data_IF_234491153558
#
_entry.id   IF_234491153558
#
_cell.length_a   1.000
_cell.length_b   1.000
_cell.length_c   1.000
_cell.angle_alpha   90.00
_cell.angle_beta   90.00
_cell.angle_gamma   90.00
#
_symmetry.space_group_name_H-M   'P 1'
#
loop_
_entity.id
_entity.type
_entity.pdbx_description
1 polymer ?
#
# COMPACT_ATOMS: atom_id res chain seq x y z
N UNK A 1 -20.98 12.88 -11.44
CA UNK A 1 -20.95 11.39 -10.95
C UNK A 1 -19.61 11.38 -11.80
N UNK A 2 -18.43 11.67 -10.76
CA UNK A 2 -17.10 11.57 -11.76
C UNK A 2 -17.05 9.86 -12.32
N UNK A 3 -17.03 9.99 -13.53
CA UNK A 3 -16.68 8.73 -14.57
C UNK A 3 -14.94 8.42 -14.02
N UNK A 4 -15.11 7.49 -13.02
CA UNK A 4 -13.51 6.91 -12.63
C UNK A 4 -13.48 6.21 -14.09
N UNK A 5 -12.49 6.64 -14.68
CA UNK A 5 -11.71 6.24 -16.02
C UNK A 5 -11.30 4.83 -14.80
N UNK A 6 -11.24 3.46 -15.20
CA UNK A 6 -10.91 2.22 -15.04
C UNK A 6 -9.15 2.68 -15.20
N UNK A 7 -8.52 3.57 -14.37
CA UNK A 7 -7.22 3.49 -14.67
C UNK A 7 -6.71 2.68 -13.66
N UNK A 8 -5.68 1.25 -14.44
CA UNK A 8 -4.99 0.42 -14.27
C UNK A 8 -4.28 0.80 -12.96
N UNK A 9 -4.95 -0.10 -12.18
CA UNK A 9 -3.80 0.48 -10.64
C UNK A 9 -2.55 0.39 -10.95
N UNK A 10 -1.85 -0.49 -12.00
CA UNK A 10 -0.41 -0.99 -11.74
C UNK A 10 -0.01 -0.01 -12.54
N UNK A 11 -0.70 0.84 -13.74
CA UNK A 11 -0.10 1.92 -14.29
C UNK A 11 0.06 3.18 -13.34
N UNK A 12 -0.99 3.27 -12.91
CA UNK A 12 -0.95 4.75 -11.68
C UNK A 12 0.53 4.16 -10.59
N UNK A 13 0.92 3.14 -10.29
CA UNK A 13 1.76 2.61 -8.90
C UNK A 13 3.43 2.84 -10.13
N UNK A 14 3.34 2.25 -11.63
CA UNK A 14 4.24 2.82 -12.47
C UNK A 14 4.49 4.14 -12.52
N UNK A 15 3.41 5.06 -12.53
CA UNK A 15 3.44 6.78 -12.35
C UNK A 15 3.93 7.19 -11.30
N UNK A 16 3.68 6.78 -10.34
CA UNK A 16 3.98 7.26 -9.01
C UNK A 16 5.45 6.48 -8.36
N UNK A 17 5.79 5.34 -8.80
CA UNK A 17 7.25 5.26 -9.02
C UNK A 17 8.11 5.90 -9.97
N UNK A 18 7.90 5.91 -11.32
CA UNK A 18 8.82 7.12 -11.94
C UNK A 18 8.85 8.17 -11.45
N UNK A 19 7.70 9.14 -10.87
CA UNK A 19 7.60 10.36 -10.83
C UNK A 19 8.66 10.51 -9.47
N UNK A 20 8.45 9.02 -8.03
CA UNK A 20 9.57 9.06 -6.56
C UNK A 20 11.03 9.07 -7.24
N UNK A 21 11.16 7.86 -8.25
CA UNK A 21 12.81 8.25 -8.92
C UNK A 21 13.14 9.29 -9.55
N UNK A 22 11.95 9.89 -10.13
CA UNK A 22 13.17 11.26 -10.63
C UNK A 22 13.38 12.19 -9.61
N UNK A 23 12.64 12.32 -8.41
CA UNK A 23 12.90 13.21 -7.11
C UNK A 23 13.33 12.89 -6.18
N UNK A 24 14.23 11.12 -6.50
CA UNK A 24 15.05 10.86 -5.44
C UNK A 24 16.20 11.65 -4.84
N UNK A 25 16.66 11.94 -3.47
CA UNK A 25 17.66 12.33 -3.03
C UNK A 25 18.87 11.07 -3.10
N UNK A 26 17.99 9.75 -2.95
CA UNK A 26 19.34 8.96 -2.78
C UNK A 26 18.93 8.17 -3.86
N UNK A 27 20.06 7.28 -4.29
CA UNK A 27 20.00 6.32 -5.46
C UNK A 27 20.31 4.97 -4.92
N UNK A 28 20.02 3.75 -5.68
CA UNK A 28 20.61 2.99 -5.24
C UNK A 28 20.35 1.67 -4.32
N UNK A 29 21.05 0.93 -3.58
CA UNK A 29 20.82 0.66 -2.42
C UNK A 29 20.00 1.25 -1.26
N UNK A 30 20.27 2.39 -1.32
CA UNK A 30 19.87 3.36 -0.18
C UNK A 30 18.29 3.89 -0.45
N UNK A 31 17.87 4.55 -1.48
CA UNK A 31 16.38 4.59 -2.07
C UNK A 31 15.73 3.67 -1.61
N UNK A 32 15.89 2.43 -2.30
CA UNK A 32 15.48 1.12 -1.91
C UNK A 32 15.22 0.88 -0.49
N UNK A 33 16.05 1.20 0.54
CA UNK A 33 16.04 1.14 2.14
C UNK A 33 14.80 1.45 2.49
N UNK A 34 15.53 3.04 2.03
CA UNK A 34 14.39 4.51 2.37
C UNK A 34 12.88 3.63 1.70
N UNK A 35 12.81 2.69 0.32
CA UNK A 35 11.44 2.66 0.53
C UNK A 35 10.41 1.58 0.97
N UNK A 36 11.90 0.86 1.68
CA UNK A 36 10.98 -0.23 2.28
C UNK A 36 10.85 0.47 3.79
N UNK A 37 11.56 1.05 4.89
CA UNK A 37 10.94 1.53 5.71
C UNK A 37 9.74 2.58 5.94
N UNK A 38 9.46 3.44 4.63
CA UNK A 38 8.29 3.98 4.56
C UNK A 38 7.24 3.21 4.91
N UNK A 39 7.21 1.87 4.48
CA UNK A 39 5.80 0.91 4.86
C UNK A 39 5.66 1.09 6.80
N UNK A 40 7.21 1.03 7.35
CA UNK A 40 7.06 1.21 8.91
C UNK A 40 5.95 2.78 9.17
N UNK A 41 6.04 3.55 8.32
CA UNK A 41 5.54 4.53 8.83
C UNK A 41 4.23 4.88 8.72
N UNK A 42 3.58 4.34 7.34
CA UNK A 42 2.11 4.39 7.17
C UNK A 42 1.73 3.23 8.16
N UNK A 43 2.33 2.04 8.51
CA UNK A 43 1.51 1.48 9.42
C UNK A 43 1.62 2.12 10.87
N UNK A 44 2.56 2.90 11.12
CA UNK A 44 2.41 3.78 12.50
C UNK A 44 0.89 5.06 12.22
N UNK A 45 0.58 5.10 10.90
CA UNK A 45 -0.21 6.35 10.81
C UNK A 45 -1.53 5.42 10.61
N UNK A 46 -1.92 3.97 10.37
CA UNK A 46 -2.82 3.23 10.57
C UNK A 46 -2.96 2.95 12.14
N UNK A 47 -2.12 2.74 12.81
CA UNK A 47 -2.62 2.76 14.61
C UNK A 47 -2.62 3.83 15.25
N UNK A 48 -2.39 5.41 14.58
CA UNK A 48 -2.75 6.66 15.44
C UNK A 48 -3.88 6.68 14.91
N UNK A 49 -4.34 6.18 13.27
CA UNK A 49 -5.53 6.79 13.06
C UNK A 49 -6.65 5.64 14.24
N UNK A 50 -6.44 4.60 14.23
CA UNK A 50 -7.27 3.69 14.77
C UNK A 50 -7.27 4.23 16.05
N UNK A 51 -6.16 4.31 16.96
CA UNK A 51 -6.29 5.03 18.39
C UNK A 51 -7.05 5.73 18.57
N UNK A 52 -6.63 6.83 17.56
CA UNK A 52 -7.97 7.79 17.06
C UNK A 52 -9.22 7.55 17.47
N UNK A 53 -9.60 7.03 16.16
CA UNK A 53 -11.30 6.35 15.72
C UNK A 53 -11.33 6.06 17.60
N UNK A 54 -11.04 5.25 18.11
CA UNK A 54 -10.83 4.53 19.32
C UNK A 54 -11.25 5.28 20.34
N UNK A 55 -10.86 6.56 20.52
CA UNK A 55 -10.88 7.42 21.57
C UNK A 55 -10.11 7.12 22.73
N UNK A 56 -8.98 6.00 22.53
CA UNK A 56 -8.07 5.56 23.18
C UNK A 56 -6.87 7.03 24.09
N UNK A 57 -7.50 8.18 23.25
CA UNK A 57 -6.21 8.90 23.64
C UNK A 57 -6.51 9.74 25.44
N UNK A 58 -6.45 10.08 25.96
CA UNK A 58 -7.50 10.75 27.30
C UNK A 58 -6.92 12.35 26.95
N UNK A 59 -5.84 12.52 26.53
CA UNK A 59 -5.58 13.97 26.46
C UNK A 59 -6.49 14.70 25.05
N UNK A 60 -7.05 13.68 24.37
CA UNK A 60 -6.96 14.38 22.75
C UNK A 60 -8.91 13.80 22.65
N UNK A 61 -9.01 12.91 23.17
CA UNK A 61 -10.90 12.27 23.00
C UNK A 61 -10.55 11.39 21.53
N UNK A 62 -11.95 11.91 21.03
CA UNK A 62 -11.96 10.72 19.14
C UNK A 62 -11.20 11.79 18.73
N UNK A 63 -10.35 11.67 17.99
CA UNK A 63 -9.31 12.25 16.88
C UNK A 63 -9.50 12.28 15.39
N UNK A 64 -9.70 11.03 15.08
CA UNK A 64 -9.56 9.72 13.90
C UNK A 64 -11.03 9.23 14.18
N UNK A 65 -11.38 9.43 12.53
CA UNK A 65 -12.30 8.64 12.42
C UNK A 65 -12.48 6.94 11.48
N UNK A 66 -12.93 6.34 11.57
CA UNK A 66 -12.68 4.65 10.77
C UNK A 66 -12.91 5.49 9.80
N UNK A 67 -13.11 6.35 8.81
CA UNK A 67 -12.81 6.96 7.05
C UNK A 67 -11.35 7.36 7.24
N UNK A 68 -10.57 7.53 8.26
CA UNK A 68 -9.32 8.06 8.14
C UNK A 68 -8.32 6.60 7.85
N UNK A 69 -8.62 5.61 9.07
CA UNK A 69 -8.33 4.17 8.93
C UNK A 69 -8.48 3.86 7.67
N UNK A 70 -9.63 3.59 7.51
CA UNK A 70 -9.20 3.20 5.38
C UNK A 70 -8.33 3.82 4.63
N UNK A 71 -8.15 5.82 4.79
CA UNK A 71 -7.32 6.04 4.02
C UNK A 71 -5.91 5.75 4.20
N UNK A 72 -5.44 5.84 5.45
CA UNK A 72 -4.25 4.96 6.18
C UNK A 72 -4.28 3.25 5.14
N UNK A 73 -4.83 2.63 5.44
CA UNK A 73 -4.31 1.37 5.01
C UNK A 73 -4.61 1.78 3.24
N UNK A 74 -5.53 2.12 2.64
CA UNK A 74 -4.93 2.64 1.66
C UNK A 74 -3.79 3.25 1.06
N UNK A 75 -2.99 3.60 1.97
CA UNK A 75 -1.42 4.49 1.54
C UNK A 75 -0.61 3.04 1.77
N UNK A 76 -0.75 2.27 3.10
CA UNK A 76 -0.14 1.30 3.14
C UNK A 76 -0.29 0.06 1.99
N UNK A 77 -1.21 -0.06 1.21
CA UNK A 77 -1.27 -0.93 0.28
C UNK A 77 -0.59 0.04 -1.18
N UNK A 78 -0.44 1.06 -1.05
CA UNK A 78 0.41 1.58 -2.11
C UNK A 78 1.86 1.72 -2.24
N UNK A 79 1.96 2.19 -0.45
CA UNK A 79 3.62 2.27 -0.62
C UNK A 79 3.82 1.00 -0.63
N UNK A 80 3.52 -0.46 -0.51
CA UNK A 80 3.99 -1.66 -0.55
C UNK A 80 3.86 -1.96 -1.84
N UNK A 81 2.67 -1.52 -2.94
CA UNK A 81 3.30 -1.22 -4.28
C UNK A 81 3.99 -0.92 -5.21
N UNK A 82 4.50 0.13 -4.13
CA UNK A 82 5.36 1.08 -5.20
C UNK A 82 7.00 0.39 -4.19
N UNK A 83 6.91 0.05 -3.49
CA UNK A 83 8.10 -0.84 -3.04
C UNK A 83 8.50 -2.08 -3.55
N UNK A 84 6.88 -2.87 -3.63
CA UNK A 84 7.17 -4.07 -4.60
C UNK A 84 7.69 -3.59 -6.91
N UNK A 85 7.43 -2.71 -6.96
CA UNK A 85 8.09 -1.86 -8.14
C UNK A 85 9.10 -1.41 -8.35
N UNK A 86 9.91 -1.18 -7.03
CA UNK A 86 11.19 -1.06 -7.06
C UNK A 86 12.32 -1.98 -6.96
N UNK A 87 11.65 -3.14 -5.98
CA UNK A 87 12.06 -4.60 -6.55
C UNK A 87 12.38 -5.02 -7.59
N UNK A 88 11.12 -5.52 -8.55
CA UNK A 88 11.12 -5.66 -9.58
C UNK A 88 10.17 -5.28 -10.68
N UNK A 89 10.76 -5.05 -12.08
CA UNK A 89 10.22 -4.59 -13.12
C UNK A 89 8.86 -4.92 -13.56
N UNK A 90 8.50 -6.19 -12.96
CA UNK A 90 7.74 -7.19 -12.88
C UNK A 90 6.93 -7.50 -11.96
N UNK A 91 6.42 -6.51 -11.64
CA UNK A 91 5.88 -6.13 -10.09
C UNK A 91 4.13 -7.05 -10.02
N UNK A 92 3.84 -6.79 -11.51
CA UNK A 92 2.18 -7.06 -11.40
C UNK A 92 2.33 -8.52 -11.28
N UNK A 93 3.07 -9.49 -12.22
CA UNK A 93 3.30 -10.50 -12.31
C UNK A 93 3.89 -11.34 -11.03
N UNK A 94 4.82 -10.72 -10.26
CA UNK A 94 5.07 -11.25 -8.88
C UNK A 94 3.90 -11.15 -7.99
N UNK A 95 3.34 -10.33 -7.56
CA UNK A 95 1.84 -10.26 -7.22
C UNK A 95 0.63 -10.65 -7.90
N UNK A 96 0.43 -11.11 -8.67
CA UNK A 96 -0.59 -11.89 -9.41
C UNK A 96 -0.42 -13.48 -8.79
N UNK A 97 1.24 -13.84 -9.04
CA UNK A 97 1.37 -14.99 -8.94
C UNK A 97 1.18 -15.40 -7.49
N UNK A 98 1.78 -13.93 -6.48
CA UNK A 98 1.35 -14.87 -4.91
C UNK A 98 0.25 -14.95 -4.56
N UNK A 99 -0.38 -13.76 -5.16
CA UNK A 99 -2.30 -13.66 -4.89
C UNK A 99 -2.75 -14.79 -5.01
N UNK A 100 -2.42 -15.43 -6.18
CA UNK A 100 -2.92 -16.53 -6.64
C UNK A 100 -2.79 -17.80 -5.96
N UNK A 101 -1.18 -18.27 -5.77
CA UNK A 101 -0.90 -19.12 -4.70
C UNK A 101 -1.63 -18.77 -2.73
N UNK A 102 -1.70 -17.78 -2.53
CA UNK A 102 -2.60 -17.36 -1.54
C UNK A 102 -3.76 -18.11 -1.47
N UNK A 103 -4.53 -17.39 -2.49
CA UNK A 103 -6.25 -18.10 -2.47
C UNK A 103 -6.49 -19.86 -2.51
N UNK A 104 -5.20 -19.71 -3.74
CA UNK A 104 -5.41 -21.17 -3.64
C UNK A 104 -5.01 -22.27 -2.18
N UNK A 105 -3.94 -21.30 -1.57
CA UNK A 105 -4.02 -22.06 -0.12
C UNK A 105 -4.97 -22.13 1.04
N UNK A 106 -5.50 -20.65 0.66
CA UNK A 106 -6.63 -20.56 1.59
C UNK A 106 -8.35 -20.66 1.46
N UNK A 107 -8.38 -20.88 0.40
CA UNK A 107 -9.57 -21.15 0.10
C UNK A 107 -10.09 -22.50 -0.78
N UNK A 108 -8.63 -22.97 -0.81
CA UNK A 108 -8.95 -24.46 -1.59
C UNK A 108 -9.30 -24.04 -3.24
N UNK A 109 -9.25 -25.65 -3.73
CA UNK A 109 -9.45 -25.14 -5.20
C UNK A 109 -11.41 -25.17 -5.46
N UNK A 110 -11.41 -23.66 -6.13
CA UNK A 110 -13.06 -23.52 -6.12
C UNK A 110 -13.48 -24.39 -7.22
N UNK A 111 -14.44 -24.66 -7.03
CA UNK A 111 -15.38 -25.64 -7.47
C UNK A 111 -15.01 -25.75 -8.82
N UNK A 112 -14.36 -26.98 -9.20
CA UNK A 112 -14.54 -27.05 -10.77
C UNK A 112 -16.20 -26.70 -11.66
N UNK A 113 -15.94 -25.79 -13.14
CA UNK A 113 -17.51 -25.79 -13.19
C UNK A 113 -18.42 -26.88 -13.54
#
# INVERSE_FOLDING_TARGET
MAEHADVDVWDSIDRLHAWLDANRAHAGQEGLLLRMLKLSEEVGEVAEAVIGAMGQNPRKGASHTWDDVRSELCDVMITAMVALRTLSPDAREVFATHLAGVQERSLGPGPTP
#
